data_IF_069813173565
#
_entry.id   IF_069813173565
#
_cell.length_a   1.000
_cell.length_b   1.000
_cell.length_c   1.000
_cell.angle_alpha   90.00
_cell.angle_beta   90.00
_cell.angle_gamma   90.00
#
_symmetry.space_group_name_H-M   'P 1'
#
loop_
_entity.id
_entity.type
_entity.pdbx_description
1 polymer ?
#
# COMPACT_ATOMS: atom_id res chain seq x y z
N UNK A 1 -23.82 -40.49 38.45
CA UNK A 1 -23.25 -40.55 37.84
C UNK A 1 -22.52 -38.59 38.23
N UNK A 2 -21.24 -38.24 38.45
CA UNK A 2 -20.77 -37.58 39.03
C UNK A 2 -20.38 -36.65 37.77
N UNK A 3 -20.73 -35.29 37.26
CA UNK A 3 -20.26 -34.78 36.33
C UNK A 3 -18.94 -34.02 37.01
N UNK A 4 -17.83 -34.11 36.09
CA UNK A 4 -16.72 -33.17 36.46
C UNK A 4 -16.98 -31.74 35.83
N UNK A 5 -17.05 -30.62 36.79
CA UNK A 5 -17.30 -29.79 35.85
C UNK A 5 -15.93 -29.68 34.97
N UNK A 6 -15.69 -29.34 33.68
CA UNK A 6 -14.52 -29.22 32.37
C UNK A 6 -13.78 -27.83 32.97
N UNK A 7 -12.79 -27.61 33.42
CA UNK A 7 -12.69 -26.50 33.88
C UNK A 7 -11.79 -26.00 32.76
N UNK A 8 -12.06 -24.98 31.98
CA UNK A 8 -12.19 -24.23 31.02
C UNK A 8 -10.81 -23.12 31.50
N UNK A 9 -9.21 -24.00 31.18
CA UNK A 9 -8.08 -23.08 31.34
C UNK A 9 -8.07 -22.29 30.33
N UNK A 10 -8.24 -20.90 30.76
CA UNK A 10 -8.03 -20.04 29.52
C UNK A 10 -6.68 -20.64 29.28
N UNK A 11 -6.22 -20.64 27.74
CA UNK A 11 -4.93 -20.54 26.99
C UNK A 11 -4.09 -19.42 27.37
N UNK A 12 -2.95 -19.31 28.29
CA UNK A 12 -2.38 -18.32 28.33
C UNK A 12 -1.56 -17.94 27.20
N UNK A 13 -2.30 -17.38 25.95
CA UNK A 13 -1.68 -16.74 24.43
C UNK A 13 -0.31 -15.94 25.07
N UNK A 14 0.55 -16.67 24.87
CA UNK A 14 1.84 -15.86 25.12
C UNK A 14 2.31 -14.56 24.63
N UNK A 15 1.81 -13.53 25.63
CA UNK A 15 2.08 -12.41 25.19
C UNK A 15 3.28 -11.63 24.66
N UNK A 16 3.60 -12.19 23.50
CA UNK A 16 4.55 -12.19 21.80
C UNK A 16 4.37 -10.65 21.94
N UNK A 17 5.59 -10.12 22.00
CA UNK A 17 5.48 -8.72 21.37
C UNK A 17 5.21 -8.59 19.90
N UNK A 18 4.17 -7.80 20.08
CA UNK A 18 3.22 -7.64 18.11
C UNK A 18 4.34 -6.65 17.25
N UNK A 19 4.69 -7.05 16.46
CA UNK A 19 5.36 -6.23 15.24
C UNK A 19 4.47 -5.25 15.05
N UNK A 20 5.05 -4.01 14.71
CA UNK A 20 4.90 -2.98 14.12
C UNK A 20 5.24 -2.40 12.84
N UNK A 21 4.12 -1.97 11.83
CA UNK A 21 4.18 -1.99 10.16
C UNK A 21 4.16 -0.45 9.72
N UNK A 22 4.99 0.29 9.42
CA UNK A 22 4.18 0.86 8.62
C UNK A 22 4.21 0.85 6.97
N UNK A 23 3.26 1.63 5.82
CA UNK A 23 3.49 1.12 4.67
C UNK A 23 2.92 3.00 3.88
N UNK A 24 3.35 2.87 3.20
CA UNK A 24 3.10 3.76 2.16
C UNK A 24 3.17 3.35 0.50
N UNK A 25 2.75 4.06 -0.27
CA UNK A 25 2.84 3.77 -1.54
C UNK A 25 2.75 5.22 -2.45
N UNK A 26 3.31 5.02 -3.60
CA UNK A 26 3.30 5.60 -5.05
C UNK A 26 3.18 5.17 -6.15
N UNK A 27 2.01 6.06 -6.66
CA UNK A 27 1.41 5.70 -8.06
C UNK A 27 2.00 6.50 -9.41
N UNK A 28 2.63 6.14 -10.31
CA UNK A 28 3.23 6.94 -11.22
C UNK A 28 1.97 7.13 -12.59
N UNK A 29 1.06 6.38 -12.01
CA UNK A 29 0.23 5.48 -13.71
C UNK A 29 0.47 4.36 -14.33
N UNK A 30 2.01 4.08 -14.22
CA UNK A 30 2.08 2.84 -14.73
C UNK A 30 2.71 1.32 -13.88
N UNK A 31 2.88 2.25 -13.11
CA UNK A 31 3.48 1.12 -11.54
C UNK A 31 3.41 1.97 -10.16
N UNK A 32 2.84 1.35 -9.28
CA UNK A 32 3.01 1.23 -8.03
C UNK A 32 3.98 0.65 -7.17
N UNK A 33 4.82 1.61 -6.65
CA UNK A 33 5.71 1.10 -5.58
C UNK A 33 5.04 1.16 -4.39
N UNK A 34 5.50 -0.05 -3.39
CA UNK A 34 4.84 -0.23 -1.87
C UNK A 34 6.44 0.33 -0.95
N UNK A 35 6.39 0.88 0.02
CA UNK A 35 7.42 0.44 0.70
C UNK A 35 7.11 0.78 2.29
N UNK A 36 7.55 0.24 3.34
CA UNK A 36 7.39 -0.03 4.27
C UNK A 36 8.53 -0.53 5.41
N UNK A 37 8.48 -0.22 6.74
CA UNK A 37 9.27 -0.40 7.53
C UNK A 37 8.25 -1.47 8.70
N UNK A 38 8.94 -2.70 9.12
CA UNK A 38 8.27 -3.68 10.41
C UNK A 38 9.38 -3.43 11.78
N UNK A 39 8.84 -3.15 12.62
CA UNK A 39 10.05 -2.64 13.85
C UNK A 39 9.25 -3.78 15.09
N UNK A 40 9.82 -3.81 16.07
CA UNK A 40 9.38 -4.41 17.15
C UNK A 40 8.67 -2.78 18.13
N UNK A 41 7.76 -3.20 19.62
CA UNK A 41 7.14 -2.09 20.08
C UNK A 41 8.04 -1.15 20.89
N UNK A 42 9.48 -1.48 20.25
CA UNK A 42 10.39 -0.04 20.91
C UNK A 42 10.80 0.64 20.21
N UNK A 43 10.49 0.29 18.38
CA UNK A 43 10.96 1.16 17.34
C UNK A 43 12.37 0.46 16.83
N UNK A 44 12.87 -0.53 17.02
CA UNK A 44 13.99 -1.07 16.82
C UNK A 44 13.38 -1.97 15.55
N UNK A 45 14.38 -2.15 14.59
CA UNK A 45 13.95 -2.75 13.38
C UNK A 45 13.86 -4.44 13.29
N UNK A 46 13.41 -4.57 12.80
CA UNK A 46 13.02 -6.40 13.00
C UNK A 46 13.33 -6.93 11.02
N UNK A 47 14.66 -7.33 11.00
CA UNK A 47 15.27 -7.70 9.70
C UNK A 47 14.71 -9.32 9.71
N UNK A 48 14.26 -9.67 8.87
CA UNK A 48 13.72 -11.25 8.49
C UNK A 48 12.63 -11.42 8.71
N UNK A 49 11.83 -10.53 8.51
CA UNK A 49 10.29 -10.31 9.19
C UNK A 49 9.30 -11.12 7.59
N UNK A 50 8.92 -12.20 7.77
CA UNK A 50 8.12 -12.16 5.88
C UNK A 50 6.91 -11.22 6.62
N UNK A 51 6.91 -10.21 5.24
CA UNK A 51 5.93 -9.13 5.07
C UNK A 51 5.08 -9.62 3.64
N UNK A 52 3.64 -10.24 4.11
CA UNK A 52 2.55 -10.44 2.97
C UNK A 52 1.88 -8.92 2.59
N UNK A 53 2.06 -8.53 1.28
CA UNK A 53 1.54 -7.59 0.83
C UNK A 53 0.36 -8.36 -0.24
N UNK A 54 -1.02 -7.40 0.11
CA UNK A 54 -2.32 -7.27 -1.45
C UNK A 54 -2.93 -6.22 -1.07
N UNK A 55 -3.10 -6.22 -2.63
CA UNK A 55 -3.81 -4.61 -2.69
C UNK A 55 -5.23 -5.26 -3.22
N UNK A 56 -5.99 -4.32 -3.21
CA UNK A 56 -7.57 -4.42 -3.69
C UNK A 56 -7.81 -3.15 -4.39
N UNK A 57 -8.42 -3.06 -5.34
CA UNK A 57 -8.88 -2.43 -6.42
C UNK A 57 -10.52 -1.77 -5.42
N UNK A 58 -10.74 -0.89 -5.94
CA UNK A 58 -12.53 0.19 -5.62
C UNK A 58 -13.19 -0.88 -5.43
N UNK A 59 -13.29 -1.87 -6.21
CA UNK A 59 -14.33 -2.95 -6.33
C UNK A 59 -14.01 -4.15 -5.33
N UNK A 60 -12.88 -3.87 -4.30
CA UNK A 60 -12.12 -5.14 -3.59
C UNK A 60 -11.78 -6.41 -4.55
N UNK A 61 -11.58 -6.01 -5.94
CA UNK A 61 -11.04 -7.20 -6.23
C UNK A 61 -9.49 -7.17 -5.99
N UNK A 62 -8.83 -8.27 -5.55
CA UNK A 62 -7.51 -8.53 -5.50
C UNK A 62 -6.65 -7.90 -7.20
N UNK A 63 -6.04 -7.12 -6.74
CA UNK A 63 -5.28 -6.61 -8.60
C UNK A 63 -3.30 -7.09 -8.07
N UNK A 64 -3.51 -7.25 -6.75
CA UNK A 64 -1.46 -7.83 -6.81
C UNK A 64 -1.79 -8.08 -5.13
N UNK A 65 -0.63 -9.38 -5.14
CA UNK A 65 -0.27 -10.16 -3.88
C UNK A 65 0.96 -10.41 -4.10
N UNK A 66 1.54 -10.05 -3.17
CA UNK A 66 3.49 -10.27 -3.17
C UNK A 66 3.62 -10.88 -1.70
N UNK A 67 4.94 -11.56 -1.54
CA UNK A 67 5.52 -11.88 -0.34
C UNK A 67 7.25 -11.67 -0.12
N UNK A 68 7.04 -10.54 0.44
CA UNK A 68 8.20 -10.15 0.72
C UNK A 68 9.04 -10.28 1.90
N UNK A 69 10.37 -9.98 2.38
CA UNK A 69 10.97 -9.78 3.64
C UNK A 69 11.41 -8.55 3.83
N UNK A 70 11.56 -8.36 5.33
CA UNK A 70 11.95 -6.94 5.72
C UNK A 70 14.35 -7.13 5.65
N UNK A 71 14.39 -6.09 5.22
CA UNK A 71 16.19 -6.12 5.34
C UNK A 71 16.10 -5.35 6.89
N UNK A 72 17.65 -5.40 6.82
CA UNK A 72 18.58 -5.12 8.28
C UNK A 72 18.26 -3.44 9.25
N UNK A 73 17.25 -2.98 8.13
CA UNK A 73 16.96 -1.67 8.47
C UNK A 73 15.52 -2.05 8.99
N UNK A 74 15.00 -3.63 8.57
CA UNK A 74 13.48 -3.64 9.25
C UNK A 74 12.69 -2.93 7.69
N UNK A 75 13.20 -2.57 6.31
CA UNK A 75 12.73 -1.93 5.32
C UNK A 75 12.23 -3.41 4.41
N UNK A 76 11.01 -3.07 3.76
CA UNK A 76 10.99 -3.59 2.99
C UNK A 76 9.94 -3.04 1.51
N UNK A 77 10.07 -3.71 0.47
CA UNK A 77 9.82 -2.83 -0.67
C UNK A 77 9.14 -3.43 -1.70
N UNK A 78 7.97 -3.30 -2.52
CA UNK A 78 7.83 -3.70 -3.58
C UNK A 78 7.59 -2.99 -4.26
N UNK A 79 7.14 -3.42 -6.14
CA UNK A 79 7.24 -2.42 -7.13
C UNK A 79 5.96 -3.45 -8.10
N UNK A 80 4.87 -3.25 -8.79
CA UNK A 80 3.98 -3.92 -9.41
C UNK A 80 3.34 -2.94 -10.71
N UNK A 81 3.18 -3.48 -11.91
CA UNK A 81 2.57 -2.51 -12.85
C UNK A 81 1.03 -2.80 -12.72
N UNK A 82 0.32 -1.56 -12.50
CA UNK A 82 -0.78 -1.27 -12.76
C UNK A 82 -1.98 -1.86 -13.71
N UNK A 83 -2.66 -2.67 -13.69
CA UNK A 83 -3.72 -3.01 -14.44
C UNK A 83 -4.75 -1.54 -15.03
N UNK A 84 -4.38 -1.39 -16.52
CA UNK A 84 -5.17 -0.22 -17.06
C UNK A 84 -6.71 0.07 -17.14
N UNK A 85 -7.51 -0.90 -16.52
CA UNK A 85 -8.60 -1.19 -16.32
C UNK A 85 -9.10 -0.23 -14.99
N UNK A 86 -8.24 -0.16 -13.76
CA UNK A 86 -8.83 0.43 -12.60
C UNK A 86 -8.32 1.51 -12.49
N UNK A 87 -9.33 2.86 -11.95
CA UNK A 87 -9.31 3.35 -11.94
C UNK A 87 -10.11 4.05 -10.45
N UNK A 88 -9.67 4.90 -9.62
CA UNK A 88 -10.05 5.19 -8.05
C UNK A 88 -9.00 4.89 -6.95
N UNK A 89 -9.87 4.74 -5.50
CA UNK A 89 -9.06 4.60 -4.55
C UNK A 89 -8.84 2.78 -4.27
N UNK A 90 -7.19 2.36 -4.44
CA UNK A 90 -6.82 1.29 -3.87
C UNK A 90 -6.56 0.95 -2.67
N UNK A 91 -6.74 -0.20 -2.06
CA UNK A 91 -6.82 -0.45 -0.45
C UNK A 91 -5.41 -1.34 -0.48
N UNK A 92 -4.41 -1.38 0.07
CA UNK A 92 -3.46 -2.10 0.45
C UNK A 92 -3.25 -2.43 1.83
N UNK A 93 -3.42 -3.64 1.99
CA UNK A 93 -3.06 -4.72 3.19
C UNK A 93 -2.33 -5.04 3.64
N UNK A 94 -1.16 -5.18 4.26
CA UNK A 94 0.17 -5.97 4.60
C UNK A 94 -0.04 -6.48 6.35
N UNK A 95 0.45 -7.42 6.04
CA UNK A 95 0.93 -8.48 7.26
C UNK A 95 2.28 -8.54 7.81
N UNK A 96 2.96 -8.62 8.65
CA UNK A 96 4.38 -9.11 9.09
C UNK A 96 4.34 -10.13 9.81
N UNK A 97 5.24 -10.92 9.77
CA UNK A 97 5.32 -12.06 10.59
C UNK A 97 7.01 -12.63 11.04
N UNK A 98 6.99 -12.78 11.84
CA UNK A 98 8.45 -13.46 12.50
C UNK A 98 8.58 -14.33 13.91
N UNK A 99 9.16 -15.62 13.84
CA UNK A 99 9.14 -16.06 14.74
C UNK A 99 9.53 -15.15 16.23
N UNK A 100 9.14 -15.35 17.40
CA UNK A 100 9.73 -14.50 18.19
C UNK A 100 8.71 -13.34 18.69
N UNK A 101 7.51 -13.14 17.58
CA UNK A 101 6.74 -11.69 17.84
C UNK A 101 5.22 -12.02 17.49
N UNK A 102 4.47 -11.45 17.66
CA UNK A 102 3.18 -11.55 16.96
C UNK A 102 3.11 -11.06 15.66
N UNK A 103 2.38 -11.37 15.42
CA UNK A 103 1.65 -10.75 13.47
C UNK A 103 1.55 -9.36 13.93
N UNK A 104 2.07 -8.13 13.20
CA UNK A 104 1.65 -7.49 12.70
C UNK A 104 0.84 -6.91 11.90
N UNK A 105 -0.08 -5.95 11.68
CA UNK A 105 -0.68 -5.70 10.58
C UNK A 105 -0.92 -3.99 10.24
N UNK A 106 -1.07 -3.70 9.23
CA UNK A 106 -1.39 -2.07 8.87
C UNK A 106 -1.77 -2.25 7.52
N UNK A 107 -2.49 -1.29 7.19
CA UNK A 107 -2.94 -0.53 5.84
C UNK A 107 -2.92 0.86 5.23
N UNK A 108 -2.98 1.15 4.32
CA UNK A 108 -2.95 2.54 3.25
C UNK A 108 -3.73 2.30 2.03
N UNK A 109 -3.77 3.55 1.58
CA UNK A 109 -4.51 3.80 0.38
C UNK A 109 -3.68 4.56 -0.49
N UNK A 110 -3.94 4.58 -1.60
CA UNK A 110 -3.38 5.11 -3.04
C UNK A 110 -4.53 5.00 -4.12
N UNK A 111 -4.53 6.48 -4.53
CA UNK A 111 -5.45 6.75 -5.51
C UNK A 111 -4.44 5.99 -7.36
N UNK A 112 -5.47 5.00 -7.98
CA UNK A 112 -4.99 4.94 -9.24
C UNK A 112 -5.45 5.84 -10.09
N UNK A 113 -4.14 6.83 -10.59
CA UNK A 113 -4.56 7.54 -11.58
C UNK A 113 -4.29 6.51 -13.22
N UNK A 114 -5.88 7.12 -13.69
CA UNK A 114 -5.41 6.48 -15.32
C UNK A 114 -4.15 7.23 -15.83
N UNK A 115 -3.86 6.68 -17.22
CA UNK A 115 -2.29 6.93 -17.67
C UNK A 115 -2.66 8.50 -18.96
N UNK A 116 -4.31 8.88 -18.48
CA UNK A 116 -4.70 10.10 -19.52
C UNK A 116 -4.11 11.53 -18.88
N UNK A 117 -3.12 12.04 -18.18
CA UNK A 117 -2.87 13.07 -17.80
C UNK A 117 -2.08 14.20 -18.79
N UNK A 118 -1.99 13.40 -20.34
CA UNK A 118 -1.73 14.29 -21.45
C UNK A 118 -2.68 15.21 -21.57
N UNK A 119 -3.75 14.82 -21.61
CA UNK A 119 -5.30 15.49 -22.41
C UNK A 119 -5.29 17.33 -22.14
N UNK A 120 -5.05 17.58 -20.66
CA UNK A 120 -5.01 18.60 -20.11
C UNK A 120 -4.36 20.27 -20.63
N UNK A 121 -3.13 19.17 -21.32
CA UNK A 121 -2.49 20.18 -22.50
C UNK A 121 -3.03 20.17 -23.96
N UNK A 122 -3.88 19.10 -24.30
CA UNK A 122 -4.87 19.39 -25.51
C UNK A 122 -5.75 20.63 -25.69
N UNK A 123 -6.16 20.79 -24.49
CA UNK A 123 -7.49 21.84 -24.37
C UNK A 123 -6.72 22.95 -24.29
N UNK A 124 -5.58 23.31 -23.75
CA UNK A 124 -5.14 24.75 -24.13
C UNK A 124 -4.35 25.12 -25.34
N UNK A 125 -4.00 24.18 -26.20
CA UNK A 125 -3.38 25.29 -27.41
C UNK A 125 -4.69 25.62 -28.33
N UNK A 126 -5.80 25.76 -28.32
CA UNK A 126 -6.93 26.36 -28.43
C UNK A 126 -6.32 28.43 -28.01
N UNK A 127 -6.70 28.39 -26.51
CA UNK A 127 -6.40 29.56 -25.86
C UNK A 127 -4.55 30.54 -26.87
N UNK A 128 -3.68 29.42 -26.34
CA UNK A 128 -3.23 30.24 -27.05
C UNK A 128 -2.59 30.75 -28.79
N UNK A 129 -3.99 30.59 -29.09
CA UNK A 129 -4.06 31.01 -31.19
C UNK A 129 -4.55 32.00 -30.93
N UNK A 130 -5.86 31.94 -30.09
CA UNK A 130 -6.66 33.77 -29.83
C UNK A 130 -5.75 34.64 -29.88
N UNK A 131 -4.69 34.82 -28.55
CA UNK A 131 -3.79 35.70 -28.31
C UNK A 131 -3.13 36.35 -29.01
N UNK A 132 -2.55 35.28 -30.25
CA UNK A 132 -1.27 35.60 -30.87
C UNK A 132 -2.33 36.13 -32.27
N UNK A 133 -3.25 35.74 -32.50
CA UNK A 133 -4.27 36.80 -33.62
C UNK A 133 -4.44 38.21 -32.92
N UNK A 134 -5.30 38.29 -32.00
CA UNK A 134 -5.71 39.52 -31.32
C UNK A 134 -4.72 40.63 -31.31
N UNK A 135 -2.86 40.23 -31.30
CA UNK A 135 -1.71 41.63 -31.35
C UNK A 135 -1.81 41.86 -32.65
N UNK A 136 -2.03 41.37 -33.60
CA UNK A 136 -2.13 42.07 -34.89
C UNK A 136 -3.37 42.70 -35.50
N UNK A 137 -3.54 43.70 -35.03
CA UNK A 137 -4.22 45.11 -35.83
C UNK A 137 -3.79 46.20 -35.54
N UNK A 138 -2.65 46.30 -36.80
CA UNK A 138 -2.04 47.85 -37.30
C UNK A 138 -3.60 48.76 -37.74
N UNK A 139 -3.27 49.96 -36.92
CA UNK A 139 -4.07 51.07 -37.69
C UNK A 139 -3.00 52.37 -37.28
#
# INVERSE_FOLDING_TARGET
MLLTPLLVVPSKVNAQSELQVTVSAVNDGEYTTITGVVSDPNHNPVEGAKVSIQVNDPSGKTIHMELTYSDENGMFSDKFKMPEDVNGECIIYVAASKAGYGVGVNTSSFTAIPEFSEVLLAFAAPLIFVLKTLRKKPM
#
